data_IF_794724869911
#
_entry.id   IF_794724869911
#
_cell.length_a   1.000
_cell.length_b   1.000
_cell.length_c   1.000
_cell.angle_alpha   90.00
_cell.angle_beta   90.00
_cell.angle_gamma   90.00
#
_symmetry.space_group_name_H-M   'P 1'
#
loop_
_entity.id
_entity.type
_entity.pdbx_description
1 polymer ?
#
# COMPACT_ATOMS: atom_id res chain seq x y z
N UNK A 1 14.94 -35.24 12.87
CA UNK A 1 15.09 -34.72 12.04
C UNK A 1 15.27 -33.39 11.84
N UNK A 2 16.00 -32.88 10.66
CA UNK A 2 16.40 -31.85 10.97
C UNK A 2 16.30 -30.54 9.97
N UNK A 3 15.56 -29.38 10.41
CA UNK A 3 15.73 -28.01 9.26
C UNK A 3 16.92 -27.19 9.09
N UNK A 4 16.98 -27.16 7.98
CA UNK A 4 17.88 -25.89 7.74
C UNK A 4 17.50 -24.75 6.42
N UNK A 5 18.05 -23.96 6.65
CA UNK A 5 18.05 -22.89 5.01
C UNK A 5 19.13 -23.55 4.00
N UNK A 6 20.02 -23.86 4.55
CA UNK A 6 21.32 -24.77 3.45
C UNK A 6 21.93 -26.03 3.69
N UNK A 7 21.22 -26.87 2.41
CA UNK A 7 21.95 -28.28 3.02
C UNK A 7 23.34 -28.30 2.34
N UNK A 8 24.01 -27.81 1.87
CA UNK A 8 25.84 -27.74 1.10
C UNK A 8 26.58 -28.19 2.91
N UNK A 9 26.63 -26.82 4.12
CA UNK A 9 27.65 -27.16 5.26
C UNK A 9 26.88 -28.37 6.04
N UNK A 10 25.34 -28.97 6.10
CA UNK A 10 24.54 -30.01 6.44
C UNK A 10 25.29 -31.45 5.83
N UNK A 11 25.26 -31.17 4.93
CA UNK A 11 25.74 -32.23 4.08
C UNK A 11 27.38 -32.67 4.39
N UNK A 12 27.88 -31.72 4.10
CA UNK A 12 29.82 -31.43 4.73
C UNK A 12 29.86 -32.33 6.41
N UNK A 13 29.22 -31.67 7.22
CA UNK A 13 29.37 -32.29 8.41
C UNK A 13 28.74 -33.95 8.58
N UNK A 14 27.54 -34.30 7.72
CA UNK A 14 27.22 -35.39 8.18
C UNK A 14 28.31 -36.50 7.16
N UNK A 15 29.26 -36.00 6.28
CA UNK A 15 30.16 -37.16 5.50
C UNK A 15 31.38 -37.25 6.00
N UNK A 16 31.94 -35.96 5.87
CA UNK A 16 33.16 -35.94 6.50
C UNK A 16 34.38 -36.79 6.71
N UNK A 17 33.91 -37.55 7.72
CA UNK A 17 34.15 -38.86 8.12
C UNK A 17 33.79 -40.05 7.42
N UNK A 18 32.76 -39.94 7.33
CA UNK A 18 32.07 -41.50 6.94
C UNK A 18 30.84 -41.23 5.13
N UNK A 19 31.48 -41.80 4.50
CA UNK A 19 31.44 -41.75 3.03
C UNK A 19 30.21 -42.78 2.84
N UNK A 20 29.25 -42.64 1.86
CA UNK A 20 28.26 -43.39 1.47
C UNK A 20 27.81 -42.86 0.25
N UNK A 21 27.17 -44.12 -0.65
CA UNK A 21 26.50 -43.68 -1.97
C UNK A 21 25.62 -42.82 -2.40
N UNK A 22 25.86 -41.66 -3.08
CA UNK A 22 24.82 -40.58 -3.16
C UNK A 22 23.92 -40.40 -4.33
N UNK A 23 22.87 -40.79 -3.98
CA UNK A 23 22.11 -40.06 -5.75
C UNK A 23 21.45 -38.54 -4.92
N UNK A 24 21.83 -37.37 -6.38
CA UNK A 24 21.58 -36.22 -6.16
C UNK A 24 20.43 -35.67 -7.40
N UNK A 25 19.23 -35.31 -6.42
CA UNK A 25 18.49 -35.00 -7.91
C UNK A 25 17.89 -33.29 -7.99
N UNK A 26 18.41 -32.53 -8.91
CA UNK A 26 17.90 -31.13 -8.92
C UNK A 26 17.75 -30.64 -10.17
N UNK A 27 16.53 -30.11 -10.26
CA UNK A 27 16.26 -29.84 -12.31
C UNK A 27 17.21 -28.83 -12.34
N UNK A 28 18.17 -28.01 -11.55
CA UNK A 28 18.63 -26.73 -11.86
C UNK A 28 19.86 -27.00 -10.89
N UNK A 29 21.08 -27.17 -11.77
CA UNK A 29 22.88 -26.84 -11.44
C UNK A 29 23.28 -25.65 -12.43
N UNK A 30 23.97 -24.46 -11.47
CA UNK A 30 25.14 -23.68 -11.88
C UNK A 30 25.90 -23.89 -10.39
N UNK A 31 27.27 -22.92 -10.98
CA UNK A 31 28.48 -22.88 -10.66
C UNK A 31 29.02 -24.63 -9.77
N UNK A 32 29.74 -24.62 -8.74
CA UNK A 32 30.24 -25.80 -7.98
C UNK A 32 29.35 -26.78 -7.06
N UNK A 33 27.76 -26.08 -6.71
CA UNK A 33 27.41 -26.56 -5.62
C UNK A 33 27.13 -28.25 -5.81
N UNK A 34 26.88 -28.74 -7.29
CA UNK A 34 26.24 -30.36 -6.77
C UNK A 34 28.07 -30.76 -6.74
N UNK A 35 28.66 -30.22 -7.45
CA UNK A 35 29.98 -30.80 -7.85
C UNK A 35 30.95 -31.72 -6.57
N UNK A 36 30.48 -30.34 -6.04
CA UNK A 36 31.53 -30.30 -4.32
C UNK A 36 30.29 -31.12 -3.26
N UNK A 37 29.50 -31.03 -3.16
CA UNK A 37 28.28 -32.36 -2.88
C UNK A 37 28.80 -33.85 -3.19
N UNK A 38 28.51 -33.79 -4.63
CA UNK A 38 28.98 -35.46 -5.15
C UNK A 38 30.13 -35.71 -4.56
N UNK A 39 31.09 -35.08 -4.39
CA UNK A 39 32.94 -35.37 -4.24
C UNK A 39 32.69 -35.52 -2.39
N UNK A 40 31.84 -35.63 -1.92
CA UNK A 40 31.41 -35.91 -0.46
C UNK A 40 31.65 -37.54 0.03
N UNK A 41 30.65 -38.18 -1.03
CA UNK A 41 30.53 -39.29 -1.15
C UNK A 41 31.84 -40.00 -1.51
N UNK A 42 31.13 -41.80 -1.35
CA UNK A 42 31.82 -42.32 -1.60
C UNK A 42 31.67 -42.91 -3.24
N UNK A 43 30.24 -42.73 -3.44
CA UNK A 43 30.45 -42.75 -5.06
C UNK A 43 29.07 -41.36 -5.06
N UNK A 44 28.50 -41.35 -6.53
CA UNK A 44 27.91 -40.09 -6.64
C UNK A 44 26.64 -40.25 -7.71
N UNK A 45 25.49 -40.23 -7.84
CA UNK A 45 25.14 -39.99 -9.58
C UNK A 45 24.53 -38.64 -9.27
N UNK A 46 24.15 -38.13 -9.97
CA UNK A 46 23.10 -36.75 -10.47
C UNK A 46 22.31 -36.82 -11.46
N UNK A 47 21.16 -36.69 -11.09
CA UNK A 47 20.07 -36.39 -12.03
C UNK A 47 19.56 -35.31 -12.20
N UNK A 48 19.26 -34.46 -13.12
CA UNK A 48 19.03 -33.46 -13.61
C UNK A 48 18.49 -32.99 -14.94
N UNK A 49 17.81 -32.10 -14.97
CA UNK A 49 17.23 -31.45 -16.23
C UNK A 49 18.34 -31.65 -17.01
N UNK A 50 18.58 -31.52 -18.57
CA UNK A 50 19.26 -31.25 -19.82
C UNK A 50 18.19 -30.81 -20.90
N UNK A 51 17.66 -29.95 -21.25
CA UNK A 51 17.15 -29.27 -22.18
C UNK A 51 17.32 -27.98 -22.77
N UNK A 52 16.81 -27.67 -23.78
CA UNK A 52 17.49 -26.09 -24.81
C UNK A 52 17.05 -25.06 -23.63
N UNK A 53 15.99 -24.85 -23.57
CA UNK A 53 15.38 -23.86 -22.35
C UNK A 53 16.15 -23.24 -21.07
N UNK A 54 16.51 -24.82 -20.49
CA UNK A 54 16.57 -24.95 -19.51
C UNK A 54 18.49 -24.53 -19.13
N UNK A 55 19.35 -24.58 -20.28
CA UNK A 55 20.36 -23.43 -20.53
C UNK A 55 20.44 -22.48 -20.88
N UNK A 56 19.19 -22.14 -21.87
CA UNK A 56 19.48 -20.89 -22.85
C UNK A 56 18.93 -19.86 -21.94
N UNK A 57 18.00 -20.22 -20.86
CA UNK A 57 17.56 -19.56 -19.51
C UNK A 57 18.79 -19.00 -18.30
N UNK A 58 19.44 -19.81 -18.16
CA UNK A 58 20.82 -19.82 -17.69
C UNK A 58 19.93 -20.60 -16.38
N UNK A 59 19.17 -21.22 -16.15
CA UNK A 59 18.68 -22.03 -14.67
C UNK A 59 19.94 -23.13 -14.33
N UNK A 60 19.85 -23.70 -15.64
CA UNK A 60 21.46 -24.61 -15.04
C UNK A 60 22.70 -24.43 -16.28
N UNK A 61 23.56 -24.09 -16.14
CA UNK A 61 25.03 -23.84 -17.06
C UNK A 61 25.17 -25.20 -17.24
N UNK A 62 25.89 -24.90 -18.66
CA UNK A 62 26.55 -26.14 -19.46
C UNK A 62 27.98 -26.38 -18.74
N UNK A 63 28.60 -25.40 -17.79
CA UNK A 63 29.91 -25.45 -17.31
C UNK A 63 29.89 -26.67 -15.87
N UNK A 64 28.65 -26.19 -15.10
CA UNK A 64 28.42 -26.88 -14.12
C UNK A 64 28.10 -28.73 -14.26
N UNK A 65 27.74 -28.50 -15.39
CA UNK A 65 27.15 -30.65 -15.94
C UNK A 65 28.35 -30.96 -16.96
N UNK A 66 29.06 -30.18 -17.39
CA UNK A 66 30.47 -30.71 -17.90
C UNK A 66 31.32 -30.69 -16.72
N UNK A 67 31.30 -30.31 -16.10
CA UNK A 67 32.10 -30.31 -14.73
C UNK A 67 32.09 -31.61 -14.34
N UNK A 68 30.72 -32.46 -13.58
CA UNK A 68 30.35 -33.36 -13.10
C UNK A 68 30.58 -34.54 -14.06
N UNK A 69 30.65 -34.22 -15.51
CA UNK A 69 31.16 -35.60 -16.40
C UNK A 69 32.71 -35.35 -16.44
N UNK A 70 33.49 -34.56 -16.43
CA UNK A 70 34.73 -34.50 -16.52
C UNK A 70 35.44 -35.01 -15.40
N UNK A 71 34.71 -35.00 -14.14
CA UNK A 71 35.32 -35.93 -12.59
C UNK A 71 34.65 -36.76 -12.87
N UNK A 72 34.14 -37.33 -13.98
CA UNK A 72 33.67 -38.87 -14.03
C UNK A 72 32.70 -39.31 -13.02
N UNK A 73 31.65 -38.46 -12.95
CA UNK A 73 30.40 -38.43 -11.96
C UNK A 73 29.49 -38.64 -12.57
N UNK A 74 28.67 -40.02 -12.80
CA UNK A 74 27.45 -40.04 -13.25
C UNK A 74 26.56 -39.04 -13.61
N UNK A 75 26.30 -38.57 -14.79
CA UNK A 75 25.27 -37.76 -14.61
C UNK A 75 23.55 -38.25 -15.67
N UNK A 76 22.51 -38.35 -14.81
CA UNK A 76 21.24 -38.24 -15.76
C UNK A 76 20.19 -37.62 -16.25
N UNK A 77 20.44 -37.63 -17.01
CA UNK A 77 18.66 -36.44 -18.00
C UNK A 77 17.47 -37.73 -17.47
N UNK A 78 16.44 -37.04 -16.37
CA UNK A 78 15.84 -37.04 -15.71
C UNK A 78 14.41 -36.09 -16.25
N UNK A 79 13.47 -36.58 -17.52
CA UNK A 79 12.62 -35.62 -17.69
C UNK A 79 11.66 -35.00 -16.70
N UNK A 80 10.96 -34.00 -16.82
CA UNK A 80 9.78 -33.57 -15.86
C UNK A 80 10.16 -33.58 -14.05
N UNK A 81 11.95 -33.78 -14.08
CA UNK A 81 12.26 -33.50 -12.68
C UNK A 81 11.81 -32.33 -11.97
N UNK A 82 11.25 -32.40 -11.04
CA UNK A 82 11.20 -30.81 -9.92
C UNK A 82 11.62 -31.19 -8.87
N UNK A 83 12.10 -32.58 -8.09
CA UNK A 83 12.74 -33.08 -6.86
C UNK A 83 13.94 -32.62 -6.64
N UNK A 84 14.37 -31.80 -5.18
CA UNK A 84 15.29 -31.09 -4.66
C UNK A 84 15.87 -32.29 -3.80
N UNK A 85 16.86 -33.35 -4.19
CA UNK A 85 16.65 -34.04 -2.49
C UNK A 85 18.08 -34.64 -2.75
N UNK A 86 18.75 -35.16 -2.12
CA UNK A 86 20.01 -36.21 -1.91
C UNK A 86 19.65 -37.35 -1.07
N UNK A 87 20.03 -38.41 -1.68
CA UNK A 87 19.54 -39.31 -0.58
C UNK A 87 21.43 -40.30 -1.12
N UNK A 88 21.84 -40.34 1.02
CA UNK A 88 22.85 -40.44 1.28
C UNK A 88 22.44 -42.37 2.17
N UNK A 89 22.98 -43.74 0.82
CA UNK A 89 22.40 -44.74 1.21
C UNK A 89 22.64 -45.07 2.56
N UNK A 90 21.10 -45.77 2.83
CA UNK A 90 21.46 -45.95 4.70
C UNK A 90 21.39 -45.32 5.48
N UNK A 91 22.00 -43.91 5.54
CA UNK A 91 22.13 -42.70 6.21
C UNK A 91 21.06 -41.80 6.63
N UNK A 92 21.06 -41.01 5.23
CA UNK A 92 19.91 -40.16 5.26
C UNK A 92 18.92 -39.32 4.09
N UNK A 93 18.12 -38.71 4.22
CA UNK A 93 17.29 -38.28 2.92
C UNK A 93 17.01 -36.20 3.19
N UNK A 94 17.79 -35.66 2.61
CA UNK A 94 17.33 -34.40 2.44
C UNK A 94 16.47 -33.95 1.44
N UNK A 95 15.63 -33.11 1.77
CA UNK A 95 14.29 -32.56 0.39
C UNK A 95 13.91 -31.24 0.83
N UNK A 96 13.64 -30.60 0.31
CA UNK A 96 13.34 -29.31 0.98
C UNK A 96 13.03 -28.87 -1.27
N UNK A 97 13.31 -27.14 -1.07
CA UNK A 97 13.05 -25.89 -1.76
C UNK A 97 14.30 -25.74 -2.67
N UNK A 98 15.61 -25.98 -2.39
CA UNK A 98 16.86 -25.94 -2.54
C UNK A 98 17.07 -26.10 -3.81
N UNK A 99 17.57 -25.62 -4.82
CA UNK A 99 18.12 -26.09 -5.79
C UNK A 99 19.54 -26.31 -5.90
N UNK A 100 20.21 -26.93 -6.65
CA UNK A 100 22.15 -26.77 -6.37
C UNK A 100 22.76 -26.12 -7.23
N UNK A 101 22.05 -24.55 -7.27
CA UNK A 101 22.85 -23.46 -7.24
C UNK A 101 22.88 -22.30 -7.01
N UNK A 102 23.95 -21.71 -7.35
CA UNK A 102 24.38 -20.95 -6.62
C UNK A 102 23.77 -19.58 -5.92
N UNK A 103 23.30 -19.22 -6.47
CA UNK A 103 21.53 -18.70 -5.60
C UNK A 103 20.89 -19.36 -4.48
N UNK A 104 20.94 -20.80 -4.99
CA UNK A 104 20.08 -21.51 -3.88
C UNK A 104 21.06 -22.06 -2.84
N UNK A 105 22.53 -21.85 -2.89
CA UNK A 105 23.55 -21.88 -1.84
C UNK A 105 23.63 -20.43 -1.05
N UNK A 106 23.71 -19.41 -1.75
CA UNK A 106 24.01 -18.19 -1.34
C UNK A 106 22.97 -16.76 -0.93
N UNK A 107 21.57 -17.08 -1.72
CA UNK A 107 20.66 -15.83 -1.67
C UNK A 107 19.14 -16.18 -1.47
N UNK A 108 18.80 -17.40 -2.12
CA UNK A 108 17.67 -18.00 -1.85
C UNK A 108 17.03 -18.13 -0.69
N UNK A 109 15.55 -17.75 -0.19
CA UNK A 109 15.23 -17.62 1.12
C UNK A 109 14.93 -19.50 0.71
N UNK A 110 15.60 -20.81 1.76
CA UNK A 110 15.26 -21.96 1.05
C UNK A 110 14.94 -22.89 2.46
N UNK A 111 14.21 -23.78 2.46
CA UNK A 111 13.81 -24.23 3.31
C UNK A 111 13.90 -25.90 3.06
N UNK A 112 14.67 -26.49 3.96
CA UNK A 112 15.35 -28.43 3.61
C UNK A 112 15.05 -28.83 4.95
N UNK A 113 14.63 -30.10 4.84
CA UNK A 113 14.59 -30.83 6.34
C UNK A 113 15.41 -32.00 5.75
N UNK A 114 16.10 -32.70 6.62
CA UNK A 114 17.09 -33.52 6.86
C UNK A 114 16.61 -34.89 7.75
N UNK A 115 15.83 -35.96 7.36
CA UNK A 115 15.47 -37.20 7.90
C UNK A 115 16.45 -38.43 7.76
N UNK A 116 16.22 -38.62 8.90
CA UNK A 116 17.29 -40.00 9.12
C UNK A 116 16.70 -41.55 8.50
N UNK A 117 18.39 -41.81 8.33
CA UNK A 117 18.17 -43.41 7.26
C UNK A 117 17.37 -42.84 5.99
N UNK A 118 16.95 -44.25 5.10
CA UNK A 118 15.84 -44.64 3.67
C UNK A 118 15.23 -45.47 4.08
N UNK A 119 13.76 -44.62 3.56
CA UNK A 119 12.75 -45.68 3.95
C UNK A 119 12.40 -46.00 2.28
N UNK A 120 11.62 -47.43 3.05
CA UNK A 120 11.62 -48.49 1.92
C UNK A 120 10.26 -47.32 0.25
N UNK A 121 9.50 -46.28 1.29
CA UNK A 121 8.79 -45.77 0.05
C UNK A 121 9.79 -45.17 -0.73
N UNK A 122 10.85 -43.98 0.04
CA UNK A 122 12.23 -43.29 -0.72
C UNK A 122 12.43 -44.01 -1.57
N UNK A 123 13.04 -45.34 -1.55
CA UNK A 123 13.81 -46.13 -2.21
C UNK A 123 12.63 -46.45 -3.19
N UNK A 124 11.47 -46.70 -3.14
CA UNK A 124 10.73 -47.35 -3.97
C UNK A 124 10.42 -45.89 -5.40
N UNK A 125 10.72 -44.64 -4.30
CA UNK A 125 10.00 -43.27 -5.29
C UNK A 125 11.68 -43.32 -6.41
N UNK A 126 12.75 -43.39 -5.49
CA UNK A 126 13.98 -42.94 -6.28
C UNK A 126 13.95 -44.18 -7.53
N UNK A 127 13.70 -45.47 -7.07
CA UNK A 127 13.80 -46.64 -8.34
C UNK A 127 12.98 -46.54 -9.49
N UNK A 128 11.80 -45.79 -8.94
CA UNK A 128 10.86 -45.82 -10.38
C UNK A 128 11.79 -44.00 -11.04
N UNK A 129 11.96 -43.18 -10.30
CA UNK A 129 13.05 -42.06 -11.13
C UNK A 129 14.08 -42.65 -11.95
N UNK A 130 14.79 -43.60 -11.53
CA UNK A 130 16.16 -44.00 -12.13
C UNK A 130 15.68 -45.00 -13.19
N UNK A 131 14.34 -45.09 -12.91
CA UNK A 131 13.56 -46.32 -14.64
C UNK A 131 13.38 -45.04 -15.39
N UNK A 132 13.25 -43.98 -15.46
CA UNK A 132 12.72 -43.38 -16.05
C UNK A 132 14.60 -42.08 -16.72
N UNK A 133 15.40 -42.54 -16.27
CA UNK A 133 16.55 -41.45 -16.01
C UNK A 133 17.33 -42.12 -16.77
N UNK A 134 18.04 -41.42 -18.32
CA UNK A 134 18.55 -41.78 -19.34
C UNK A 134 20.31 -41.36 -19.03
N UNK A 135 21.55 -41.84 -18.95
CA UNK A 135 22.78 -41.42 -19.12
C UNK A 135 23.32 -40.24 -19.65
N UNK A 136 23.91 -39.27 -19.13
CA UNK A 136 24.36 -38.12 -20.09
C UNK A 136 25.51 -38.44 -20.68
N UNK A 137 25.24 -38.31 -22.11
CA UNK A 137 26.49 -37.90 -22.65
C UNK A 137 26.78 -36.74 -22.92
N UNK A 138 28.37 -36.68 -23.03
CA UNK A 138 29.22 -35.45 -23.73
C UNK A 138 28.63 -34.91 -25.07
N UNK A 139 28.35 -35.76 -26.17
CA UNK A 139 27.66 -35.45 -26.96
C UNK A 139 26.67 -34.74 -26.98
N UNK A 140 25.46 -35.42 -26.26
CA UNK A 140 23.79 -34.92 -26.18
C UNK A 140 23.81 -33.26 -25.43
N UNK A 141 24.74 -33.34 -24.21
CA UNK A 141 25.13 -32.06 -23.73
C UNK A 141 25.61 -31.03 -24.60
N UNK A 142 26.39 -31.10 -25.47
CA UNK A 142 27.30 -30.57 -26.32
C UNK A 142 26.05 -30.08 -27.95
N UNK A 143 25.14 -31.01 -28.25
CA UNK A 143 24.06 -30.61 -28.85
C UNK A 143 22.99 -29.79 -28.16
N UNK A 144 22.42 -30.03 -27.08
CA UNK A 144 21.70 -29.06 -26.18
C UNK A 144 22.27 -27.78 -26.12
N UNK A 145 23.63 -27.56 -25.36
CA UNK A 145 24.00 -26.41 -25.48
C UNK A 145 24.35 -25.33 -26.85
N UNK A 146 24.66 -26.19 -28.11
CA UNK A 146 24.27 -25.05 -29.34
C UNK A 146 23.13 -25.01 -29.72
N UNK A 147 22.33 -25.93 -29.04
CA UNK A 147 21.02 -25.31 -29.51
C UNK A 147 20.37 -23.85 -28.51
N UNK A 148 20.98 -24.40 -27.30
CA UNK A 148 20.73 -23.31 -26.53
C UNK A 148 21.48 -21.81 -26.70
N UNK A 149 22.27 -21.68 -26.98
CA UNK A 149 23.09 -20.59 -27.89
C UNK A 149 22.33 -19.62 -28.54
N UNK A 150 22.22 -20.52 -29.60
CA UNK A 150 20.92 -19.94 -30.68
C UNK A 150 19.96 -18.84 -29.97
N UNK A 151 19.28 -19.22 -28.75
CA UNK A 151 17.67 -18.54 -27.85
C UNK A 151 18.05 -17.75 -27.10
N UNK A 152 19.61 -17.86 -26.75
CA UNK A 152 20.18 -17.24 -24.85
C UNK A 152 20.62 -15.96 -24.99
N UNK A 153 20.67 -15.40 -25.93
CA UNK A 153 20.38 -13.84 -25.79
C UNK A 153 18.49 -12.92 -26.10
N UNK A 154 17.74 -13.96 -26.46
CA UNK A 154 16.46 -13.71 -26.30
C UNK A 154 16.18 -14.21 -24.67
N UNK A 155 16.28 -14.98 -24.25
CA UNK A 155 16.06 -15.10 -23.18
C UNK A 155 16.70 -13.95 -21.74
N UNK A 156 17.85 -13.49 -22.43
CA UNK A 156 18.54 -12.53 -21.36
C UNK A 156 17.95 -11.34 -21.61
N UNK A 157 17.38 -10.87 -23.00
CA UNK A 157 16.79 -9.80 -23.51
C UNK A 157 15.26 -9.97 -22.79
N UNK A 158 14.43 -10.69 -22.65
CA UNK A 158 13.17 -10.54 -21.56
C UNK A 158 13.42 -10.73 -20.63
N UNK A 159 14.52 -11.33 -20.23
CA UNK A 159 14.50 -11.57 -18.47
C UNK A 159 15.32 -9.99 -17.97
N UNK A 160 15.59 -9.24 -18.84
CA UNK A 160 15.95 -7.80 -17.88
C UNK A 160 14.83 -6.86 -18.39
N UNK A 161 13.95 -7.24 -18.85
CA UNK A 161 12.73 -6.30 -19.31
C UNK A 161 11.76 -6.65 -18.39
N UNK A 162 11.70 -7.71 -18.10
CA UNK A 162 10.74 -8.37 -17.05
C UNK A 162 11.86 -7.73 -15.75
N UNK A 163 12.73 -7.73 -15.23
CA UNK A 163 13.45 -7.39 -13.90
C UNK A 163 13.63 -5.35 -14.07
N UNK A 164 12.97 -5.24 -15.00
CA UNK A 164 12.80 -3.75 -15.25
C UNK A 164 11.18 -3.40 -14.79
N UNK A 165 10.53 -4.26 -15.43
CA UNK A 165 9.07 -4.06 -15.43
C UNK A 165 8.64 -3.82 -13.67
N UNK A 166 9.04 -5.59 -13.54
CA UNK A 166 9.24 -5.46 -11.67
C UNK A 166 9.46 -4.41 -10.56
N UNK A 167 10.41 -4.01 -11.37
CA UNK A 167 10.81 -3.10 -10.30
C UNK A 167 10.12 -1.78 -10.62
N UNK A 168 10.15 -1.25 -11.36
CA UNK A 168 8.50 -0.03 -11.65
C UNK A 168 7.54 -0.32 -10.94
N UNK A 169 7.14 -1.81 -10.78
CA UNK A 169 5.93 -1.87 -10.25
C UNK A 169 5.96 -2.07 -8.67
N UNK A 170 6.94 -2.41 -8.18
CA UNK A 170 7.46 -2.32 -7.03
C UNK A 170 7.88 -0.75 -6.05
N UNK A 171 8.27 0.03 -6.97
CA UNK A 171 8.40 1.28 -6.80
C UNK A 171 6.67 2.02 -6.74
N UNK A 172 6.36 1.78 -7.60
CA UNK A 172 4.66 2.24 -7.51
C UNK A 172 3.89 2.15 -6.15
N UNK A 173 3.86 0.59 -5.87
CA UNK A 173 3.38 -0.39 -4.93
C UNK A 173 4.35 1.06 -3.55
N UNK A 174 5.38 0.70 -3.69
CA UNK A 174 5.67 1.58 -2.34
C UNK A 174 5.67 2.68 -2.21
N UNK A 175 5.27 3.48 -3.53
CA UNK A 175 5.28 5.01 -3.08
C UNK A 175 3.18 5.06 -3.13
N UNK A 176 2.47 4.15 -3.65
CA UNK A 176 1.42 4.01 -2.94
C UNK A 176 0.87 3.88 -1.17
N UNK A 177 1.82 2.95 -0.69
CA UNK A 177 1.87 2.37 0.57
C UNK A 177 2.29 3.68 1.38
N UNK A 178 3.09 4.64 0.74
CA UNK A 178 4.10 5.94 1.61
C UNK A 178 2.71 7.05 1.57
N UNK A 179 2.04 7.38 0.62
CA UNK A 179 1.05 8.34 0.64
C UNK A 179 -0.59 7.82 2.19
N UNK A 180 -0.75 6.50 1.62
CA UNK A 180 -2.06 6.14 2.72
C UNK A 180 -1.65 6.27 3.53
N UNK A 181 -0.16 5.71 4.75
CA UNK A 181 0.73 6.15 6.00
C UNK A 181 0.31 7.72 6.14
N UNK A 182 1.27 8.36 5.83
CA UNK A 182 0.68 10.00 5.32
C UNK A 182 -0.46 10.34 5.89
N UNK A 183 -1.66 9.81 5.07
CA UNK A 183 -3.06 10.53 5.27
C UNK A 183 -3.47 9.90 6.44
N UNK A 184 -3.00 8.59 6.48
CA UNK A 184 -3.66 8.10 8.16
C UNK A 184 -2.95 8.71 9.34
N UNK A 185 -1.73 9.74 9.44
CA UNK A 185 -0.85 10.40 10.25
C UNK A 185 -1.97 11.36 10.45
N UNK A 186 -2.19 12.44 9.84
CA UNK A 186 -3.04 13.48 9.77
C UNK A 186 -4.07 13.49 10.16
N UNK A 187 -5.29 12.09 9.85
CA UNK A 187 -6.19 12.00 10.11
C UNK A 187 -6.35 11.50 12.03
N UNK A 188 -5.41 10.73 12.19
CA UNK A 188 -4.96 10.31 13.48
C UNK A 188 -4.80 11.78 14.77
N UNK A 189 -3.50 12.34 13.66
CA UNK A 189 -3.43 13.84 14.63
C UNK A 189 -4.51 14.58 14.98
N UNK A 190 -5.47 14.81 13.51
CA UNK A 190 -6.29 15.82 13.90
C UNK A 190 -7.57 15.59 15.13
N UNK A 191 -7.69 13.85 15.22
CA UNK A 191 -8.35 13.59 16.53
C UNK A 191 -7.53 13.34 17.77
N UNK A 192 -6.07 13.20 17.63
CA UNK A 192 -5.40 13.66 18.78
C UNK A 192 -5.70 15.20 19.43
N UNK A 193 -5.19 15.93 18.60
CA UNK A 193 -4.95 17.73 19.13
C UNK A 193 -7.21 17.93 19.42
N UNK A 194 -8.19 17.34 18.47
CA UNK A 194 -9.60 17.26 18.81
C UNK A 194 -9.52 17.10 20.58
N UNK A 195 -9.10 15.79 20.93
CA UNK A 195 -9.27 14.84 21.72
C UNK A 195 -9.03 15.90 23.48
N UNK A 196 -7.67 16.87 22.85
CA UNK A 196 -6.80 17.43 23.96
C UNK A 196 -8.27 18.46 24.48
N UNK A 197 -8.46 19.11 23.49
CA UNK A 197 -9.84 20.04 23.50
C UNK A 197 -10.80 20.50 24.58
N UNK A 198 -11.61 20.81 25.22
CA UNK A 198 -12.84 21.37 26.15
C UNK A 198 -14.13 20.53 25.10
N UNK A 199 -14.83 20.26 25.51
CA UNK A 199 -15.58 19.05 24.63
C UNK A 199 -16.84 18.93 25.87
N UNK A 200 -17.87 18.99 25.03
CA UNK A 200 -19.16 18.70 25.50
C UNK A 200 -19.29 16.97 26.20
N UNK A 201 -20.73 17.23 26.89
CA UNK A 201 -20.89 15.65 26.84
C UNK A 201 -21.31 15.10 25.93
N UNK A 202 -21.03 13.53 25.59
CA UNK A 202 -21.35 12.90 24.34
C UNK A 202 -23.09 13.27 24.00
N UNK A 203 -23.37 13.14 22.82
CA UNK A 203 -24.58 12.94 22.70
C UNK A 203 -25.08 11.49 21.69
N UNK A 204 -25.85 10.68 21.72
CA UNK A 204 -26.20 9.79 20.62
C UNK A 204 -26.66 10.29 19.88
N UNK A 205 -26.49 10.47 18.58
CA UNK A 205 -27.52 10.30 16.97
C UNK A 205 -27.18 9.44 16.26
N UNK A 206 -28.77 9.15 16.04
CA UNK A 206 -29.10 7.63 14.85
C UNK A 206 -28.94 8.33 13.56
N UNK A 207 -28.26 7.48 12.46
CA UNK A 207 -28.92 7.75 11.01
C UNK A 207 -30.25 7.47 11.02
N UNK A 208 -31.39 8.16 10.16
CA UNK A 208 -32.43 7.56 10.03
C UNK A 208 -32.83 7.76 8.46
N UNK A 209 -33.08 7.16 7.83
CA UNK A 209 -33.73 7.16 6.36
C UNK A 209 -35.26 7.29 6.26
N UNK A 210 -35.35 8.68 5.47
CA UNK A 210 -37.28 9.11 4.84
C UNK A 210 -36.57 8.97 3.44
N UNK A 211 -38.00 8.19 2.83
CA UNK A 211 -38.33 8.29 1.62
C UNK A 211 -38.71 9.28 1.37
N UNK A 212 -37.73 10.37 0.33
CA UNK A 212 -38.32 11.59 -0.27
C UNK A 212 -39.76 10.98 -1.77
N UNK A 213 -40.49 11.06 -1.76
CA UNK A 213 -41.63 10.68 -3.15
C UNK A 213 -41.01 12.08 -4.05
N UNK A 214 -41.00 12.83 -3.94
CA UNK A 214 -40.96 14.14 -4.65
C UNK A 214 -39.64 14.07 -5.72
N UNK A 215 -38.38 12.87 -5.10
CA UNK A 215 -37.10 12.69 -5.96
C UNK A 215 -36.89 11.47 -6.02
N UNK A 216 -38.40 10.69 -5.99
CA UNK A 216 -38.17 9.14 -5.64
C UNK A 216 -36.64 7.94 -5.14
N UNK A 217 -36.14 9.03 -3.72
CA UNK A 217 -34.72 8.34 -3.55
C UNK A 217 -35.00 8.24 -1.69
N UNK A 218 -34.32 7.33 -1.19
CA UNK A 218 -34.09 7.51 0.27
C UNK A 218 -33.39 8.89 1.11
N UNK A 219 -33.85 9.07 1.62
CA UNK A 219 -32.81 10.79 2.25
C UNK A 219 -32.07 9.92 3.37
N UNK A 220 -31.05 10.43 3.72
CA UNK A 220 -30.68 9.94 4.94
C UNK A 220 -30.29 11.43 5.68
N UNK A 221 -30.51 11.46 7.30
CA UNK A 221 -30.09 12.58 8.08
C UNK A 221 -30.03 11.78 9.33
N UNK A 222 -29.02 12.65 10.17
CA UNK A 222 -28.72 12.38 11.78
C UNK A 222 -29.25 13.07 12.67
N UNK A 223 -30.10 11.96 13.41
CA UNK A 223 -30.95 12.34 14.26
C UNK A 223 -30.62 12.54 15.34
N UNK A 224 -31.08 13.17 16.33
CA UNK A 224 -30.92 13.89 17.52
C UNK A 224 -31.91 14.70 18.80
N UNK A 225 -31.56 14.41 19.92
CA UNK A 225 -33.01 15.12 20.53
C UNK A 225 -32.96 16.71 20.66
N UNK A 226 -31.67 17.18 21.36
CA UNK A 226 -31.44 18.64 21.09
C UNK A 226 -30.11 18.93 20.43
N UNK A 227 -29.62 19.36 18.91
CA UNK A 227 -28.57 19.65 19.00
C UNK A 227 -28.28 21.11 18.65
N UNK A 228 -28.95 22.18 19.36
CA UNK A 228 -28.72 23.80 19.39
C UNK A 228 -28.00 23.82 20.19
N UNK A 229 -28.10 23.09 21.39
CA UNK A 229 -28.05 23.96 23.01
C UNK A 229 -26.41 22.67 23.51
N UNK A 230 -25.53 23.09 23.72
CA UNK A 230 -24.56 22.57 24.07
C UNK A 230 -23.98 23.52 25.52
N UNK A 231 -22.96 22.12 26.33
CA UNK A 231 -22.33 22.87 27.67
C UNK A 231 -20.76 22.57 27.39
N UNK A 232 -20.13 22.95 27.55
CA UNK A 232 -18.86 22.51 27.83
C UNK A 232 -18.08 22.97 29.14
N UNK A 233 -17.74 21.87 29.81
CA UNK A 233 -17.83 22.44 31.08
C UNK A 233 -18.73 23.02 32.27
N UNK A 234 -18.94 24.67 32.42
CA UNK A 234 -19.93 25.01 32.63
C UNK A 234 -20.44 26.28 31.47
N UNK A 235 -19.79 26.23 30.57
CA UNK A 235 -19.97 27.52 29.72
C UNK A 235 -20.88 27.30 28.79
N UNK A 236 -22.40 27.69 28.41
CA UNK A 236 -23.38 27.20 27.47
C UNK A 236 -23.14 27.91 25.87
N UNK A 237 -23.19 26.70 24.95
CA UNK A 237 -23.10 27.41 23.21
C UNK A 237 -24.16 26.91 22.98
N UNK A 238 -24.20 28.11 22.12
CA UNK A 238 -25.71 27.98 20.83
C UNK A 238 -25.33 28.07 19.52
N UNK A 239 -26.06 26.58 18.93
CA UNK A 239 -26.04 26.69 17.47
C UNK A 239 -26.85 27.45 17.14
N UNK A 240 -26.81 28.19 15.79
CA UNK A 240 -27.83 28.81 15.16
C UNK A 240 -28.63 27.26 14.13
N UNK A 241 -29.50 27.48 13.80
CA UNK A 241 -30.35 26.39 13.11
C UNK A 241 -29.86 26.72 11.24
N UNK A 242 -29.83 26.17 10.58
CA UNK A 242 -29.68 25.74 9.68
C UNK A 242 -28.18 26.44 8.93
N UNK A 243 -27.47 26.84 10.19
CA UNK A 243 -26.04 26.90 9.77
C UNK A 243 -25.16 25.73 9.40
N UNK A 244 -23.84 25.89 8.86
CA UNK A 244 -23.21 24.96 8.50
C UNK A 244 -21.63 25.08 9.75
N UNK A 245 -21.82 23.81 10.39
CA UNK A 245 -20.46 23.93 11.60
C UNK A 245 -19.57 23.06 10.96
N UNK A 246 -18.09 23.50 11.24
CA UNK A 246 -16.69 22.09 10.77
C UNK A 246 -17.25 21.10 11.92
N UNK A 247 -17.14 19.87 11.26
CA UNK A 247 -17.59 18.50 11.51
C UNK A 247 -16.22 17.65 11.38
N UNK A 248 -15.96 16.88 12.53
CA UNK A 248 -14.83 15.63 12.06
C UNK A 248 -15.28 14.61 12.27
N UNK A 249 -14.68 13.42 11.71
CA UNK A 249 -15.87 12.07 11.65
C UNK A 249 -14.58 11.63 12.41
N UNK A 250 -15.12 10.33 13.47
CA UNK A 250 -14.63 9.48 13.63
C UNK A 250 -13.15 8.57 12.98
N UNK A 251 -12.91 9.04 12.00
CA UNK A 251 -11.53 8.87 11.28
C UNK A 251 -10.96 10.11 10.64
N UNK A 252 -11.72 11.03 11.30
CA UNK A 252 -10.31 12.35 11.44
C UNK A 252 -10.48 13.39 10.05
N UNK A 253 -11.90 12.67 9.29
CA UNK A 253 -11.85 13.34 8.24
C UNK A 253 -12.87 14.96 8.05
N UNK A 254 -12.81 15.79 7.35
CA UNK A 254 -13.20 16.90 7.61
C UNK A 254 -14.50 17.53 6.68
N UNK A 255 -15.74 18.10 7.50
CA UNK A 255 -16.63 18.06 6.45
C UNK A 255 -17.58 19.26 7.29
N UNK A 256 -18.32 19.81 6.44
CA UNK A 256 -19.35 21.57 7.04
C UNK A 256 -20.78 21.03 7.09
N UNK A 257 -21.03 20.27 8.54
CA UNK A 257 -22.58 19.71 8.84
C UNK A 257 -23.56 20.55 8.73
N UNK A 258 -24.43 20.80 8.40
CA UNK A 258 -26.14 21.35 8.53
C UNK A 258 -26.70 21.29 9.46
N UNK A 259 -26.60 21.92 10.28
CA UNK A 259 -27.66 22.10 12.11
C UNK A 259 -29.04 22.44 11.86
N UNK A 260 -29.47 21.61 12.42
CA UNK A 260 -31.24 22.01 12.94
C UNK A 260 -31.41 21.87 13.81
N UNK A 261 -32.32 21.97 14.98
CA UNK A 261 -33.17 21.34 16.33
C UNK A 261 -32.88 19.91 16.44
N UNK A 262 -33.03 18.97 15.62
CA UNK A 262 -33.08 17.73 16.23
C UNK A 262 -32.61 16.74 14.64
N UNK A 263 -31.81 17.63 13.64
CA UNK A 263 -31.23 16.83 12.32
C UNK A 263 -30.15 17.55 12.16
N UNK A 264 -29.34 17.09 11.74
CA UNK A 264 -28.18 17.35 10.86
C UNK A 264 -28.65 16.54 9.71
N UNK A 265 -28.75 17.52 8.51
CA UNK A 265 -29.19 17.18 7.34
C UNK A 265 -28.16 16.83 5.78
N UNK A 266 -27.34 17.29 5.76
CA UNK A 266 -26.05 17.93 4.98
C UNK A 266 -25.35 17.89 4.97
N UNK A 267 -23.72 17.07 4.42
CA UNK A 267 -22.21 17.82 4.84
C UNK A 267 -21.68 17.91 3.68
N UNK A 268 -20.89 18.83 3.28
CA UNK A 268 -20.10 18.97 2.50
C UNK A 268 -18.82 18.72 3.00
N UNK A 269 -18.19 18.36 1.72
CA UNK A 269 -16.68 18.03 1.98
C UNK A 269 -16.02 19.51 1.02
N UNK A 270 -16.88 20.21 0.39
CA UNK A 270 -16.34 21.61 -0.33
C UNK A 270 -16.82 23.24 0.04
N UNK A 271 -16.15 23.86 -0.20
CA UNK A 271 -16.38 25.01 0.47
C UNK A 271 -16.44 26.28 -0.36
N UNK A 272 -17.36 26.83 -1.36
CA UNK A 272 -17.13 27.95 -2.33
C UNK A 272 -17.43 29.37 -1.29
N UNK A 273 -16.25 29.97 -1.77
CA UNK A 273 -16.66 31.42 -0.66
C UNK A 273 -16.54 32.56 -1.75
N UNK A 274 -17.89 33.31 -1.19
CA UNK A 274 -17.72 34.49 -1.85
C UNK A 274 -16.30 35.92 -1.93
N UNK A 275 -16.65 36.80 -2.80
CA UNK A 275 -15.43 37.81 -2.86
C UNK A 275 -14.82 38.47 -1.32
N UNK A 276 -13.83 38.63 -0.90
CA UNK A 276 -13.55 39.19 -0.01
C UNK A 276 -12.81 38.93 1.33
N UNK A 277 -12.92 37.50 1.66
CA UNK A 277 -12.48 36.26 2.54
C UNK A 277 -11.12 36.64 2.44
N UNK A 278 -10.20 36.66 1.90
CA UNK A 278 -9.04 36.98 1.76
C UNK A 278 -8.65 38.37 1.97
N UNK A 279 -8.15 38.45 3.05
CA UNK A 279 -7.65 39.72 3.77
C UNK A 279 -6.32 40.66 2.99
N UNK A 280 -6.26 41.34 1.91
CA UNK A 280 -5.27 41.59 1.18
C UNK A 280 -5.65 41.61 -0.28
N UNK A 281 -6.80 40.44 -0.83
CA UNK A 281 -6.97 39.92 -2.00
C UNK A 281 -8.26 40.23 -1.83
N UNK A 282 -8.79 41.33 -1.73
CA UNK A 282 -10.65 41.24 -1.50
C UNK A 282 -11.45 40.67 -3.14
N UNK A 283 -10.63 40.78 -3.99
CA UNK A 283 -10.94 40.09 -5.39
C UNK A 283 -11.49 38.79 -5.79
N UNK A 284 -10.14 38.21 -4.76
CA UNK A 284 -10.65 36.75 -5.09
C UNK A 284 -11.45 35.70 -4.62
N UNK A 285 -11.96 35.08 -5.27
CA UNK A 285 -12.97 33.71 -5.15
C UNK A 285 -12.10 32.51 -4.54
N UNK A 286 -12.49 31.81 -3.23
CA UNK A 286 -11.54 30.83 -2.91
C UNK A 286 -12.46 29.56 -2.48
N UNK A 287 -12.11 28.68 -2.75
CA UNK A 287 -12.70 27.12 -2.88
C UNK A 287 -12.03 26.37 -2.00
N UNK A 288 -12.48 25.74 -0.77
CA UNK A 288 -11.73 24.89 0.27
C UNK A 288 -12.64 23.39 -0.16
N UNK A 289 -11.11 22.50 -0.53
CA UNK A 289 -11.85 21.37 -0.15
C UNK A 289 -11.10 20.27 -0.10
N UNK A 290 -11.87 19.63 1.05
CA UNK A 290 -11.14 18.44 2.09
C UNK A 290 -11.13 17.05 1.48
N UNK A 291 -12.06 16.34 0.49
CA UNK A 291 -12.24 15.62 -0.32
C UNK A 291 -10.53 14.57 -0.70
N UNK A 292 -10.39 13.58 -0.58
CA UNK A 292 -9.81 12.76 -0.61
C UNK A 292 -9.11 13.24 -2.19
N UNK A 293 -9.80 13.03 -3.33
CA UNK A 293 -9.12 12.99 -4.87
C UNK A 293 -8.66 14.38 -4.70
N UNK A 294 -9.31 16.04 -4.36
CA UNK A 294 -8.39 16.90 -4.25
C UNK A 294 -6.99 17.00 -3.77
N UNK A 295 -7.01 16.37 -2.27
CA UNK A 295 -5.97 16.17 -1.09
C UNK A 295 -4.76 15.42 -2.36
N UNK A 296 -4.99 14.21 -2.72
CA UNK A 296 -3.99 13.46 -4.07
C UNK A 296 -3.59 13.75 -5.01
N UNK A 297 -3.92 15.26 -5.45
CA UNK A 297 -4.00 15.90 -6.85
C UNK A 297 -2.06 16.32 -6.77
N UNK A 298 -1.40 16.04 -4.87
CA UNK A 298 -0.29 16.20 -4.99
C UNK A 298 0.39 15.49 -3.83
N UNK A 299 1.75 14.91 -3.89
CA UNK A 299 2.03 14.24 -3.03
C UNK A 299 2.49 14.80 -2.16
N UNK A 300 1.93 14.22 -0.76
CA UNK A 300 2.15 14.80 0.37
C UNK A 300 1.57 14.74 1.72
N UNK A 301 1.18 14.97 2.86
CA UNK A 301 0.61 14.82 4.05
C UNK A 301 -0.79 15.71 3.64
N UNK A 302 -1.84 15.97 3.31
CA UNK A 302 -2.59 17.19 3.00
C UNK A 302 -3.92 16.64 3.35
N UNK A 303 -4.99 17.48 4.41
CA UNK A 303 -6.18 17.07 4.40
C UNK A 303 -7.18 18.44 3.84
N UNK A 304 -6.62 19.53 3.12
CA UNK A 304 -7.09 20.57 2.55
C UNK A 304 -6.47 20.71 1.18
N UNK A 305 -7.44 20.75 0.36
CA UNK A 305 -7.01 22.05 -1.16
C UNK A 305 -7.65 22.91 -1.12
N UNK A 306 -6.67 24.31 -1.11
CA UNK A 306 -7.76 25.46 -1.39
C UNK A 306 -7.49 25.59 -2.73
N UNK A 307 -8.15 26.01 -3.92
CA UNK A 307 -8.37 26.34 -5.32
C UNK A 307 -8.65 28.18 -5.16
N UNK A 308 -7.74 28.96 -5.77
CA UNK A 308 -8.13 30.49 -5.86
C UNK A 308 -8.50 30.48 -6.93
N UNK A 309 -9.44 32.02 -7.15
CA UNK A 309 -9.60 32.15 -8.35
C UNK A 309 -9.36 33.52 -8.52
N UNK A 310 -9.84 34.41 -9.95
CA UNK A 310 -9.65 35.76 -10.13
C UNK A 310 -11.30 36.43 -9.75
N UNK A 311 -11.61 37.56 -9.94
CA UNK A 311 -12.88 37.76 -9.76
C UNK A 311 -14.11 37.62 -11.32
N UNK A 312 -13.42 37.22 -12.01
CA UNK A 312 -14.49 36.53 -12.95
C UNK A 312 -14.58 34.65 -13.24
N UNK A 313 -13.85 34.35 -11.58
CA UNK A 313 -13.47 32.53 -11.54
C UNK A 313 -13.10 32.20 -12.61
N UNK A 314 -12.07 33.17 -12.95
CA UNK A 314 -10.79 32.13 -13.91
C UNK A 314 -9.73 31.31 -12.78
N UNK A 315 -9.54 30.62 -12.50
CA UNK A 315 -8.28 29.77 -11.88
C UNK A 315 -6.89 30.62 -11.75
N UNK A 316 -6.32 31.16 -10.32
CA UNK A 316 -5.62 31.44 -10.25
C UNK A 316 -4.16 30.82 -9.79
N UNK A 317 -4.23 29.90 -8.24
CA UNK A 317 -3.37 28.74 -8.42
C UNK A 317 -3.64 27.95 -6.93
N UNK A 318 -3.31 26.71 -6.86
CA UNK A 318 -3.97 25.87 -5.47
C UNK A 318 -2.48 25.99 -4.61
N UNK A 319 -2.93 25.73 -3.45
CA UNK A 319 -2.15 25.65 -2.02
C UNK A 319 -2.94 24.31 -1.40
N UNK A 320 -1.95 23.83 -1.06
CA UNK A 320 -2.34 22.24 -0.01
C UNK A 320 -2.10 22.09 1.23
N UNK A 321 -2.53 22.33 2.11
CA UNK A 321 -2.93 22.47 3.50
C UNK A 321 -2.91 21.19 4.03
N UNK A 322 -2.41 21.52 5.79
CA UNK A 322 -2.69 20.36 6.64
C UNK A 322 -3.20 21.22 7.95
N UNK A 323 -4.51 20.59 8.03
CA UNK A 323 -5.23 21.03 9.26
C UNK A 323 -5.06 20.21 10.39
N UNK A 324 -4.93 20.66 11.80
CA UNK A 324 -4.73 19.59 12.70
C UNK A 324 -5.62 20.52 13.86
N UNK A 325 -6.53 21.14 13.81
CA UNK A 325 -7.25 21.81 14.65
C UNK A 325 -6.72 23.06 15.57
N UNK A 326 -5.09 22.90 15.85
CA UNK A 326 -4.75 23.60 16.29
C UNK A 326 -3.91 24.55 15.60
N UNK A 327 -3.51 23.95 14.24
CA UNK A 327 -2.69 25.29 13.68
C UNK A 327 -3.00 24.22 12.13
N UNK A 328 -2.58 25.29 11.04
CA UNK A 328 -2.52 25.09 9.47
C UNK A 328 -1.58 25.35 8.92
N UNK A 329 -0.87 24.26 8.45
CA UNK A 329 0.02 24.26 7.53
C UNK A 329 -0.10 24.26 6.13
N UNK A 330 0.79 24.91 5.44
CA UNK A 330 0.26 25.06 3.75
C UNK A 330 2.20 24.86 3.26
N UNK A 331 1.54 24.42 2.16
CA UNK A 331 2.63 24.11 1.10
C UNK A 331 2.73 25.54 0.00
N UNK A 332 3.58 25.63 -0.38
CA UNK A 332 4.12 27.05 -1.46
C UNK A 332 2.94 26.58 -2.53
N UNK A 333 1.80 27.78 -3.40
CA UNK A 333 0.82 27.62 -3.93
C UNK A 333 1.84 27.35 -5.06
N UNK A 334 1.21 26.60 -6.01
CA UNK A 334 1.03 25.88 -7.50
C UNK A 334 0.33 25.70 -8.30
N UNK A 335 0.64 26.08 -9.53
CA UNK A 335 -0.01 26.05 -11.21
C UNK A 335 -0.24 24.38 -11.19
N UNK A 336 -1.61 23.99 -11.08
CA UNK A 336 -2.03 22.88 -11.75
C UNK A 336 -1.84 23.01 -13.10
N UNK A 337 -1.74 21.89 -14.15
CA UNK A 337 -1.69 21.95 -15.23
C UNK A 337 -2.89 21.24 -16.32
N UNK A 338 -3.74 20.73 -15.21
CA UNK A 338 -4.91 20.29 -15.90
C UNK A 338 -6.21 20.32 -14.61
N UNK A 339 -7.15 21.39 -15.13
CA UNK A 339 -8.18 21.25 -14.22
C UNK A 339 -9.23 21.59 -15.46
N UNK A 340 -10.54 21.65 -15.32
CA UNK A 340 -11.64 22.04 -15.84
C UNK A 340 -12.02 23.25 -16.05
N UNK A 341 -11.82 23.78 -15.06
CA UNK A 341 -12.07 25.06 -14.72
C UNK A 341 -10.89 26.61 -16.21
N UNK A 342 -11.52 27.72 -16.32
CA UNK A 342 -11.06 28.17 -17.22
C UNK A 342 -9.69 28.70 -16.64
N UNK A 343 -8.89 29.21 -16.43
CA UNK A 343 -7.47 29.36 -16.35
C UNK A 343 -7.33 30.76 -16.17
N UNK A 344 -6.40 31.74 -15.34
CA UNK A 344 -5.90 33.25 -15.74
C UNK A 344 -5.08 33.14 -16.08
N UNK A 345 -4.22 34.70 -17.33
CA UNK A 345 -3.70 34.79 -17.50
C UNK A 345 -2.43 34.30 -16.64
N UNK A 346 -1.26 33.70 -17.25
CA UNK A 346 0.16 33.19 -16.93
C UNK A 346 0.81 33.74 -15.62
N UNK A 347 0.71 35.43 -15.87
CA UNK A 347 0.82 36.33 -15.22
C UNK A 347 0.38 36.32 -13.91
N UNK A 348 -0.69 36.45 -13.82
CA UNK A 348 -1.57 37.05 -12.89
C UNK A 348 -1.42 35.68 -11.99
N UNK A 349 -1.63 34.39 -12.87
CA UNK A 349 -1.65 32.95 -11.83
C UNK A 349 -0.02 33.28 -11.02
N UNK A 350 1.29 33.38 -12.18
CA UNK A 350 2.49 33.67 -11.25
C UNK A 350 2.51 34.77 -9.91
N UNK A 351 1.98 35.86 -9.96
CA UNK A 351 1.58 37.20 -9.41
C UNK A 351 0.97 36.36 -8.00
N UNK A 352 -0.08 35.95 -8.01
CA UNK A 352 -1.24 35.04 -7.17
C UNK A 352 -0.31 34.30 -6.32
N UNK A 353 0.38 33.50 -6.69
CA UNK A 353 1.47 32.24 -6.13
C UNK A 353 2.18 33.04 -5.32
N UNK A 354 3.04 34.07 -5.81
CA UNK A 354 3.99 34.99 -5.55
C UNK A 354 3.47 35.73 -4.22
N UNK A 355 2.21 36.16 -4.02
CA UNK A 355 2.03 36.56 -3.00
C UNK A 355 1.56 36.19 -1.94
N UNK A 356 0.74 34.73 -1.85
CA UNK A 356 0.42 34.20 -0.87
C UNK A 356 1.70 33.61 -0.42
N UNK A 357 2.67 33.03 -1.19
CA UNK A 357 3.90 32.77 -0.46
C UNK A 357 4.82 33.73 0.61
N UNK A 358 4.26 34.50 -0.39
CA UNK A 358 5.01 36.07 0.62
C UNK A 358 3.90 36.48 1.80
N UNK A 359 2.81 36.31 1.54
CA UNK A 359 1.80 36.68 3.05
C UNK A 359 1.35 35.32 3.87
N UNK A 360 2.18 34.22 3.53
CA UNK A 360 2.03 33.11 4.04
C UNK A 360 0.98 32.98 5.37
N UNK A 361 1.20 33.71 6.46
CA UNK A 361 0.84 33.94 7.64
C UNK A 361 -0.84 33.93 7.41
N UNK A 362 -1.06 35.43 7.22
CA UNK A 362 -2.13 36.43 6.77
C UNK A 362 -3.33 35.03 6.30
N UNK A 363 -2.65 34.79 5.30
CA UNK A 363 -3.31 33.59 4.13
C UNK A 363 -3.65 32.49 5.02
N UNK A 364 -3.12 31.93 5.95
CA UNK A 364 -3.15 30.28 6.57
C UNK A 364 -4.70 31.33 7.88
N UNK A 365 -3.93 32.46 8.61
CA UNK A 365 -5.33 32.81 9.14
C UNK A 365 -6.88 33.61 8.54
N UNK A 366 -6.87 33.75 7.35
CA UNK A 366 -7.77 33.57 6.09
C UNK A 366 -8.44 32.22 6.44
N UNK A 367 -7.79 31.35 5.66
CA UNK A 367 -8.18 30.42 5.91
C UNK A 367 -8.75 29.38 6.62
N UNK A 368 -7.92 29.71 8.04
CA UNK A 368 -8.34 29.02 9.41
C UNK A 368 -9.68 29.54 9.91
N UNK A 369 -10.12 30.90 9.83
CA UNK A 369 -10.84 31.56 9.89
C UNK A 369 -12.19 31.34 9.01
N UNK A 370 -12.02 31.07 7.67
CA UNK A 370 -12.76 30.48 6.39
C UNK A 370 -13.62 29.19 7.21
N UNK A 371 -12.98 28.13 6.97
CA UNK A 371 -12.73 27.19 7.94
C UNK A 371 -13.47 26.74 9.30
N UNK A 372 -13.66 27.59 10.12
CA UNK A 372 -14.15 27.10 11.39
C UNK A 372 -15.66 28.36 11.32
N UNK A 373 -15.49 29.11 10.55
CA UNK A 373 -16.46 30.33 10.98
C UNK A 373 -17.75 29.87 10.23
N UNK A 374 -18.77 29.36 11.47
CA UNK A 374 -20.02 28.78 10.94
C UNK A 374 -20.47 29.65 9.67
N UNK A 375 -21.04 29.57 8.65
CA UNK A 375 -22.27 30.10 7.56
C UNK A 375 -23.37 29.29 7.14
N UNK A 376 -24.19 30.21 6.48
CA UNK A 376 -25.88 29.38 5.53
C UNK A 376 -25.29 29.60 4.04
N UNK A 377 -25.72 28.60 3.54
CA UNK A 377 -25.96 29.00 1.88
C UNK A 377 -27.02 29.73 1.38
N UNK A 378 -27.13 31.08 0.65
CA UNK A 378 -28.11 31.65 0.08
C UNK A 378 -29.20 30.87 -0.98
N UNK A 379 -28.42 30.28 -1.73
CA UNK A 379 -29.03 29.54 -2.67
C UNK A 379 -29.46 27.65 -2.99
N UNK A 380 -28.61 26.98 -2.23
CA UNK A 380 -29.18 25.65 -2.71
C UNK A 380 -28.76 24.70 -0.85
N UNK A 381 -29.80 23.67 -1.04
CA UNK A 381 -29.62 22.52 -0.31
C UNK A 381 -28.27 21.17 -0.99
N UNK A 382 -26.85 21.97 -0.87
CA UNK A 382 -25.44 21.09 -1.58
C UNK A 382 -25.31 20.37 -0.45
N UNK A 383 -24.33 19.32 -1.22
CA UNK A 383 -23.87 18.44 0.24
C UNK A 383 -24.18 17.08 0.08
N UNK A 384 -23.56 16.31 0.68
CA UNK A 384 -23.44 14.07 0.83
C UNK A 384 -24.53 14.49 1.74
N UNK A 385 -25.41 13.32 2.06
CA UNK A 385 -26.17 12.84 3.10
C UNK A 385 -25.73 12.28 3.51
N UNK A 386 -26.00 12.26 5.38
CA UNK A 386 -25.46 11.54 6.64
C UNK A 386 -25.00 10.25 5.88
N UNK A 387 -25.69 9.51 5.02
CA UNK A 387 -24.69 7.99 5.40
C UNK A 387 -23.50 8.49 4.16
N UNK A 388 -23.15 8.80 3.70
CA UNK A 388 -22.01 8.90 3.03
C UNK A 388 -20.96 9.43 3.92
N UNK A 389 -21.19 10.18 4.90
CA UNK A 389 -20.35 11.21 6.04
C UNK A 389 -19.93 10.29 7.30
N UNK A 390 -21.37 9.68 7.57
CA UNK A 390 -21.20 9.52 9.22
C UNK A 390 -21.41 7.53 8.95
N UNK A 391 -22.63 6.68 8.03
CA UNK A 391 -22.47 5.49 7.46
C UNK A 391 -23.81 4.84 7.27
N UNK A 392 -24.15 3.66 7.26
CA UNK A 392 -25.42 3.18 6.34
C UNK A 392 -26.67 3.76 7.56
N UNK A 393 -28.22 3.49 7.13
CA UNK A 393 -28.93 3.57 7.94
C UNK A 393 -29.02 2.82 8.99
N UNK A 394 -29.63 3.20 9.99
CA UNK A 394 -29.17 2.86 11.41
C UNK A 394 -28.26 2.79 12.59
N UNK A 395 -27.24 3.15 11.49
CA UNK A 395 -25.84 3.31 12.31
C UNK A 395 -26.14 4.41 13.36
N UNK A 396 -25.75 4.36 14.69
CA UNK A 396 -25.34 5.10 16.06
C UNK A 396 -23.82 6.04 16.05
N UNK A 397 -23.90 7.12 16.41
CA UNK A 397 -22.99 8.22 16.54
C UNK A 397 -22.86 8.73 18.08
N UNK A 398 -21.50 8.99 18.73
CA UNK A 398 -21.74 9.68 19.71
C UNK A 398 -21.24 10.82 19.13
N UNK A 399 -21.81 12.40 19.57
CA UNK A 399 -21.12 13.52 19.25
C UNK A 399 -20.54 14.65 20.34
N UNK A 400 -20.03 15.24 20.35
CA UNK A 400 -19.67 16.45 21.20
C UNK A 400 -19.29 17.49 20.00
N UNK A 401 -19.69 18.87 21.09
CA UNK A 401 -19.27 19.97 20.43
C UNK A 401 -18.06 20.18 21.43
N UNK A 402 -16.83 20.33 20.12
CA UNK A 402 -15.53 20.70 20.86
C UNK A 402 -15.03 22.68 20.72
N UNK A 403 -14.34 23.17 22.07
CA UNK A 403 -14.11 24.11 21.77
C UNK A 403 -12.74 24.42 20.70
N UNK A 404 -12.98 25.03 19.90
CA UNK A 404 -11.51 25.71 18.64
C UNK A 404 -11.24 27.20 19.63
N UNK A 405 -10.20 27.52 19.12
CA UNK A 405 -9.76 28.84 19.27
C UNK A 405 -10.70 30.57 19.28
N UNK A 406 -11.28 29.98 18.16
CA UNK A 406 -12.38 31.60 17.89
C UNK A 406 -14.07 30.90 17.96
N UNK A 407 -13.93 29.65 17.59
CA UNK A 407 -15.35 28.81 16.75
C UNK A 407 -15.83 27.60 18.03
N UNK A 408 -16.70 26.76 17.29
CA UNK A 408 -16.41 25.79 17.69
C UNK A 408 -16.45 24.15 16.54
N UNK A 409 -16.59 23.25 16.67
CA UNK A 409 -16.74 22.36 15.59
C UNK A 409 -17.43 21.06 16.53
N UNK A 410 -18.23 20.51 15.16
CA UNK A 410 -18.54 18.76 15.69
C UNK A 410 -17.52 17.89 15.60
N UNK A 411 -17.64 17.00 16.48
CA UNK A 411 -16.51 15.92 16.40
C UNK A 411 -17.56 14.50 16.66
N UNK A 412 -17.42 13.47 15.60
CA UNK A 412 -17.66 12.34 15.75
C UNK A 412 -16.78 11.62 16.75
N UNK A 413 -17.26 10.90 17.73
CA UNK A 413 -16.44 9.94 18.45
C UNK A 413 -17.34 8.25 17.81
N UNK A 414 -16.17 7.81 17.63
CA UNK A 414 -16.37 6.04 17.55
C UNK A 414 -16.93 5.75 19.12
N UNK A 415 -18.10 4.60 18.97
CA UNK A 415 -18.05 3.93 19.95
C UNK A 415 -16.29 2.99 20.45
N UNK A 416 -15.68 3.43 21.52
CA UNK A 416 -14.44 2.11 21.79
C UNK A 416 -15.51 0.87 21.34
N UNK A 417 -14.47 0.34 20.65
CA UNK A 417 -14.89 -1.40 20.01
C UNK A 417 -14.60 -1.58 21.24
N UNK A 418 -14.94 -2.78 22.39
CA UNK A 418 -15.40 -3.11 23.45
C UNK A 418 -14.72 -4.34 22.39
N UNK A 419 -13.49 -4.54 22.45
CA UNK A 419 -12.57 -5.44 22.08
C UNK A 419 -13.26 -6.67 22.77
N UNK A 420 -14.12 -7.49 22.15
CA UNK A 420 -14.64 -8.95 23.03
C UNK A 420 -13.59 -9.57 23.40
N UNK A 421 -12.94 -9.84 24.83
CA UNK A 421 -12.22 -10.75 25.05
C UNK A 421 -12.55 -12.36 25.22
#
# INVERSE_FOLDING_TARGET
>A
MKFTSNIVPLIKEQLQNDKVDLKIFSPYLTGSVALEIAQLGKSAKVYTLVNVQVLASGASSYSAIKSLLKKKIPVYYLPNLHAKMVVAKDRFVILGSQNFTERGASANFETNVRVLGVSKGVEALVAKMERKATLLTSGFLESVNNAAKALAGKYDALRKQAEELDRDLIAAEKSRASVQRGERAIDAEVRSELAKRPQSNPRKCTIVSRYDEKNAKLQHSLKGEELLTWSVGKAPHELKPQHRYLCISGAGKLGWVRVNRTVYSFIENQIDMEKGEIRGQVQWEVGVDATEQACKARRGGYNLRVAVADHQGNELCHVFMRYNTEDLDIDPAVLLRSTDTPKAPIAERRKAAEWINANTQSFKEDIKRIITTPFKFQEKLTGDRADKFFGGDGTSHLLCLVELSSNVALQVIDPVETMAG
#
